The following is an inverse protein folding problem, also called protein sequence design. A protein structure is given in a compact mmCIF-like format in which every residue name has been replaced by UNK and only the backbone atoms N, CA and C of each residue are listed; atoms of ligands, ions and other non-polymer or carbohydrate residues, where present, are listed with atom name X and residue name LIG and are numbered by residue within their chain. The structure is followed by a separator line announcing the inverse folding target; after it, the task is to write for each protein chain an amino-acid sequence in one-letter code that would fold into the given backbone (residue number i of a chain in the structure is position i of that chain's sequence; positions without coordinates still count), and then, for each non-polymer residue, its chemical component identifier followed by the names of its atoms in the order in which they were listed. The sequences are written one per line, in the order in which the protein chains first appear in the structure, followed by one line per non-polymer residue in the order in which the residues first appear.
data_IF_317024846035
#
_entry.id   IF_317024846035
#
_cell.length_a   1.000
_cell.length_b   1.000
_cell.length_c   1.000
_cell.angle_alpha   90.00
_cell.angle_beta   90.00
_cell.angle_gamma   90.00
#
_symmetry.space_group_name_H-M   'P 1'
#
loop_
_entity.id
_entity.type
_entity.pdbx_description
1 polymer ?
#
# COMPACT_ATOMS: atom_id res chain seq x y z
N UNK A 1 1.58 -15.19 -33.11
CA UNK A 1 2.18 -15.22 -32.12
C UNK A 1 1.75 -14.08 -30.96
N UNK A 2 0.43 -14.71 -29.93
CA UNK A 2 -0.46 -14.00 -29.42
C UNK A 2 0.38 -13.01 -28.37
N UNK A 3 0.51 -11.74 -28.94
CA UNK A 3 2.02 -10.94 -27.67
C UNK A 3 1.06 -10.65 -26.54
N UNK A 4 1.51 -11.23 -25.32
CA UNK A 4 0.86 -11.32 -23.93
C UNK A 4 1.27 -9.55 -23.99
N UNK A 5 0.17 -9.29 -23.11
CA UNK A 5 0.14 -7.30 -22.61
C UNK A 5 0.25 -7.04 -20.96
N UNK A 6 1.75 -7.54 -20.77
CA UNK A 6 2.16 -7.54 -18.97
C UNK A 6 1.64 -6.59 -18.62
N UNK A 7 1.46 -5.03 -18.87
CA UNK A 7 1.40 -3.59 -18.61
C UNK A 7 0.06 -4.19 -17.36
N UNK A 8 -0.64 -4.78 -18.42
CA UNK A 8 -2.04 -4.99 -16.79
C UNK A 8 -1.47 -5.64 -15.53
N UNK A 9 -0.66 -6.32 -15.73
CA UNK A 9 -0.52 -7.11 -14.43
C UNK A 9 0.02 -6.14 -13.75
N UNK A 10 0.48 -5.01 -13.79
CA UNK A 10 0.99 -3.65 -13.22
C UNK A 10 0.10 -2.79 -12.55
N UNK A 11 -1.15 -3.21 -12.36
CA UNK A 11 -2.29 -3.08 -11.63
C UNK A 11 -2.34 -3.74 -10.37
N UNK A 12 -2.31 -5.22 -10.39
CA UNK A 12 -2.15 -5.80 -9.07
C UNK A 12 -0.89 -5.91 -8.65
N UNK A 13 0.36 -5.82 -9.43
CA UNK A 13 1.60 -5.51 -9.13
C UNK A 13 1.62 -4.28 -7.62
N UNK A 14 1.02 -3.05 -8.63
CA UNK A 14 1.12 -1.72 -7.30
C UNK A 14 0.15 -2.22 -6.06
N UNK A 15 -0.89 -2.46 -6.37
CA UNK A 15 -2.23 -2.89 -5.02
C UNK A 15 -1.11 -3.83 -4.09
N UNK A 16 -0.66 -4.86 -4.84
CA UNK A 16 0.10 -5.31 -4.08
C UNK A 16 1.32 -4.74 -3.12
N UNK A 17 1.87 -4.08 -3.82
CA UNK A 17 3.27 -2.86 -3.18
C UNK A 17 2.94 -2.13 -2.27
N UNK A 18 1.71 -1.55 -2.44
CA UNK A 18 0.65 -0.56 -1.67
C UNK A 18 0.14 -0.92 -0.51
N UNK A 19 0.15 -2.86 -0.44
CA UNK A 19 -0.02 -2.98 1.15
C UNK A 19 0.99 -3.13 2.15
N UNK A 20 2.44 -3.47 1.42
CA UNK A 20 3.57 -3.77 1.96
C UNK A 20 3.95 -2.22 3.56
N UNK A 21 3.97 -1.39 3.14
CA UNK A 21 4.00 -0.20 4.12
C UNK A 21 2.81 -0.44 5.48
N UNK A 22 1.70 -1.26 5.59
CA UNK A 22 0.36 -1.31 5.80
C UNK A 22 1.11 -3.04 6.47
N UNK A 23 1.28 -3.60 6.20
CA UNK A 23 1.60 -4.90 6.50
C UNK A 23 3.31 -4.62 7.93
N UNK A 24 3.99 -3.84 7.09
CA UNK A 24 5.23 -3.09 8.28
C UNK A 24 4.41 -2.01 9.34
N UNK A 25 4.12 -1.51 9.13
CA UNK A 25 2.89 -0.92 10.27
C UNK A 25 1.98 -1.97 11.04
N UNK A 26 1.28 -2.86 10.92
CA UNK A 26 0.97 -3.73 11.81
C UNK A 26 1.87 -4.79 12.55
N UNK A 27 2.61 -4.77 11.74
CA UNK A 27 4.32 -5.99 12.74
C UNK A 27 4.75 -5.10 13.67
N UNK A 28 5.17 -3.78 13.20
CA UNK A 28 5.49 -2.74 14.35
C UNK A 28 4.60 -2.61 15.51
N UNK A 29 3.76 -2.31 15.53
CA UNK A 29 2.31 -2.36 16.57
C UNK A 29 2.25 -3.73 17.34
N UNK A 30 1.87 -5.01 16.54
CA UNK A 30 1.78 -6.13 16.69
C UNK A 30 2.82 -6.26 18.32
N UNK A 31 4.57 -6.12 17.55
CA UNK A 31 5.28 -6.52 18.28
C UNK A 31 5.22 -5.58 19.66
N UNK A 32 5.22 -4.41 19.59
CA UNK A 32 4.63 -3.47 20.87
C UNK A 32 4.01 -3.28 21.73
N UNK A 33 3.04 -4.11 21.10
CA UNK A 33 1.74 -4.40 21.95
C UNK A 33 1.43 -5.86 22.19
N UNK A 34 2.38 -6.65 22.39
CA UNK A 34 2.47 -8.11 22.85
C UNK A 34 0.86 -8.91 21.82
N UNK A 35 1.04 -8.25 21.16
CA UNK A 35 -0.53 -9.10 19.92
C UNK A 35 -1.87 -8.38 20.53
N UNK A 36 -2.01 -7.54 21.02
CA UNK A 36 -2.98 -7.10 21.18
C UNK A 36 -3.39 -5.82 20.56
N UNK A 37 -3.51 -6.24 19.40
CA UNK A 37 -3.96 -5.16 18.57
C UNK A 37 -5.26 -5.08 18.32
N UNK A 38 -6.57 -3.75 18.52
CA UNK A 38 -7.80 -4.19 18.22
C UNK A 38 -7.96 -4.14 16.39
N UNK A 39 -8.67 -4.79 15.91
CA UNK A 39 -9.30 -5.42 15.33
C UNK A 39 -10.52 -4.71 14.82
N UNK A 40 -11.35 -4.45 16.26
CA UNK A 40 -12.43 -3.44 16.31
C UNK A 40 -12.55 -2.41 15.70
N UNK A 41 -11.80 -1.76 16.22
CA UNK A 41 -11.43 -0.03 16.07
C UNK A 41 -10.30 0.35 15.26
N UNK A 42 -8.99 -0.13 14.81
CA UNK A 42 -7.65 -0.05 14.54
C UNK A 42 -7.55 1.58 13.60
N UNK A 43 -8.85 2.37 13.39
CA UNK A 43 -8.28 3.80 13.53
C UNK A 43 -8.98 4.79 15.21
N UNK A 44 -9.26 3.82 15.89
CA UNK A 44 -10.12 4.63 16.82
C UNK A 44 -8.71 5.62 17.99
N UNK A 45 -9.59 6.79 18.37
CA UNK A 45 -8.64 7.07 19.13
C UNK A 45 -8.35 6.63 20.50
N UNK A 46 -8.73 5.59 21.47
CA UNK A 46 -8.28 4.51 21.79
C UNK A 46 -7.23 3.36 21.92
N UNK A 47 -7.23 3.46 20.82
CA UNK A 47 -6.11 1.99 20.17
C UNK A 47 -5.17 3.51 19.83
N UNK A 48 -5.19 4.22 19.32
CA UNK A 48 -3.90 5.40 19.23
C UNK A 48 -3.68 5.92 20.25
N UNK A 49 -4.25 6.14 21.52
CA UNK A 49 -3.55 6.12 22.98
C UNK A 49 -3.03 5.17 23.05
N UNK A 50 -2.98 4.06 23.31
CA UNK A 50 -2.37 2.83 23.61
C UNK A 50 -1.12 2.90 22.78
N UNK A 51 -0.97 3.12 21.16
CA UNK A 51 -0.25 2.82 21.00
C UNK A 51 1.05 4.08 21.01
N UNK A 52 0.82 5.16 21.60
CA UNK A 52 1.31 6.48 21.74
C UNK A 52 2.13 5.65 23.65
N UNK A 53 1.20 4.75 24.59
CA UNK A 53 2.03 4.51 25.34
C UNK A 53 2.53 3.01 25.36
N UNK A 54 2.73 2.50 24.81
CA UNK A 54 2.82 0.86 24.01
C UNK A 54 4.59 1.14 23.36
N UNK A 55 4.64 2.20 22.42
CA UNK A 55 5.40 3.05 21.64
C UNK A 55 6.59 3.73 21.63
N UNK A 56 7.70 3.32 21.53
CA UNK A 56 8.45 4.43 21.04
C UNK A 56 8.08 5.20 20.67
N UNK A 57 8.41 6.84 20.35
CA UNK A 57 8.53 8.12 19.79
C UNK A 57 9.11 7.56 18.03
N UNK A 58 9.70 6.81 17.94
CA UNK A 58 10.64 6.72 16.93
C UNK A 58 9.87 5.59 16.00
N UNK A 59 9.12 4.72 16.42
CA UNK A 59 8.60 3.49 16.08
C UNK A 59 7.26 3.63 15.86
N UNK A 60 6.33 4.66 16.57
CA UNK A 60 5.05 5.18 16.50
C UNK A 60 5.55 6.25 15.20
N UNK A 61 6.44 7.00 14.98
CA UNK A 61 6.17 8.25 14.35
C UNK A 61 6.76 7.16 12.64
N UNK A 62 7.43 6.27 12.73
CA UNK A 62 7.84 5.12 11.75
C UNK A 62 6.44 4.03 10.87
N UNK A 63 5.52 4.00 12.01
CA UNK A 63 4.23 3.34 11.95
C UNK A 63 3.64 4.40 11.29
N UNK A 64 3.04 5.60 11.64
CA UNK A 64 2.43 6.52 11.05
C UNK A 64 2.52 6.91 9.50
N UNK A 65 4.06 6.94 9.30
CA UNK A 65 4.74 7.12 8.09
C UNK A 65 3.86 6.37 7.30
N UNK A 66 4.35 4.79 7.49
CA UNK A 66 3.84 3.82 6.46
C UNK A 66 2.80 3.59 6.31
N UNK A 67 1.74 3.87 7.41
CA UNK A 67 0.22 3.80 7.27
C UNK A 67 0.15 5.33 6.22
N UNK A 68 0.54 6.39 6.67
CA UNK A 68 0.53 7.42 5.21
C UNK A 68 0.70 6.98 4.20
N UNK A 69 1.95 6.22 3.58
CA UNK A 69 2.34 5.83 2.26
C UNK A 69 0.78 4.96 1.63
N UNK A 70 0.80 4.07 2.99
CA UNK A 70 -0.37 3.04 2.57
C UNK A 70 -1.53 3.68 1.34
N UNK A 71 -1.86 4.73 2.58
CA UNK A 71 -2.93 5.76 1.89
C UNK A 71 -2.84 5.93 0.88
N UNK A 72 -1.68 6.77 0.90
CA UNK A 72 -1.02 7.59 -0.66
C UNK A 72 -0.87 7.11 -1.46
N UNK A 73 -0.58 5.60 -1.45
CA UNK A 73 -0.84 4.48 -2.91
C UNK A 73 -2.07 4.52 -3.53
N UNK A 74 -3.03 4.00 -2.66
CA UNK A 74 -4.32 3.53 -2.70
C UNK A 74 -5.09 4.78 -2.96
N UNK A 75 -4.82 5.82 -2.88
CA UNK A 75 -5.39 7.28 -3.28
C UNK A 75 -5.12 7.66 -4.60
N UNK A 76 -3.22 6.79 -5.24
CA UNK A 76 -3.15 7.21 -6.39
C UNK A 76 -3.47 5.91 -7.67
N UNK A 77 -3.83 4.58 -6.69
CA UNK A 77 -3.95 3.61 -7.71
C UNK A 77 -5.03 3.78 -8.76
N UNK A 78 -6.27 4.25 -8.59
CA UNK A 78 -7.35 4.56 -9.59
C UNK A 78 -6.77 5.63 -10.27
N UNK A 79 -5.87 6.79 -10.32
CA UNK A 79 -5.52 7.03 -11.48
C UNK A 79 -4.77 6.66 -12.30
N UNK A 80 -3.80 5.80 -11.63
CA UNK A 80 -2.39 4.46 -12.46
C UNK A 80 -3.47 3.48 -13.34
N UNK A 81 -4.07 2.84 -12.70
CA UNK A 81 -4.93 1.88 -13.20
C UNK A 81 -5.88 2.30 -14.51
N UNK A 82 -6.23 3.49 -14.20
CA UNK A 82 -7.14 4.14 -15.64
C UNK A 82 -6.22 4.38 -16.53
N UNK A 83 -4.67 4.55 -16.12
CA UNK A 83 -3.62 5.27 -17.30
C UNK A 83 -3.73 3.89 -18.09
N UNK A 84 -3.12 2.90 -17.13
CA UNK A 84 -2.74 1.33 -17.80
C UNK A 84 -3.95 1.01 -18.25
N UNK A 85 -5.03 1.12 -18.20
CA UNK A 85 -6.15 0.45 -19.09
C UNK A 85 -6.28 1.18 -20.37
N UNK A 86 -6.35 2.84 -20.26
CA UNK A 86 -6.22 3.88 -21.90
C UNK A 86 -5.53 3.35 -22.37
N UNK A 87 -3.94 3.35 -22.12
CA UNK A 87 -3.03 3.15 -22.97
C UNK A 87 -2.96 1.92 -23.68
N UNK A 88 -3.44 0.49 -22.80
CA UNK A 88 -4.07 -0.35 -23.16
C UNK A 88 -5.02 -0.35 -24.76
N UNK A 89 -5.72 0.36 -24.21
CA UNK A 89 -6.98 0.60 -25.07
C UNK A 89 -6.67 1.28 -26.37
N UNK A 90 -5.82 2.21 -26.37
CA UNK A 90 -4.98 3.33 -27.54
C UNK A 90 -3.80 2.20 -28.35
N UNK A 91 -3.56 1.01 -27.61
CA UNK A 91 -2.60 0.49 -28.45
C UNK A 91 -1.27 0.60 -28.66
N UNK A 92 -1.25 1.59 -27.75
CA UNK A 92 0.50 2.05 -27.22
C UNK A 92 1.35 0.55 -27.39
N UNK A 93 2.02 0.84 -28.11
CA UNK A 93 3.51 0.18 -28.71
C UNK A 93 4.16 -0.37 -27.12
N UNK A 94 4.21 -1.89 -26.98
CA UNK A 94 4.87 -2.34 -26.04
C UNK A 94 6.39 -2.15 -25.71
N UNK A 95 7.34 -1.14 -26.85
CA UNK A 95 8.16 -0.11 -25.97
C UNK A 95 7.92 1.19 -25.26
N UNK A 96 6.93 1.79 -25.84
CA UNK A 96 6.75 2.95 -25.10
C UNK A 96 6.45 2.55 -23.46
N UNK A 97 5.36 1.77 -23.39
CA UNK A 97 4.77 1.32 -22.16
C UNK A 97 5.63 0.08 -21.20
N UNK A 98 6.47 -0.52 -22.01
CA UNK A 98 7.47 -1.61 -21.12
C UNK A 98 8.08 -2.06 -22.06
N UNK A 99 9.27 -1.40 -22.63
CA UNK A 99 10.34 -2.09 -23.14
C UNK A 99 10.93 -3.20 -22.19
N UNK A 100 11.61 -4.52 -23.01
CA UNK A 100 12.04 -5.56 -22.55
C UNK A 100 13.42 -5.20 -22.21
#
# INVERSE_FOLDING_TARGET
MTTSNYSIYAIPAFYILALVPQFYSTLLINRATNGRFDNVNPRGASFAETCKKSLDKATLGRSERARAAHTNALENLPLFASAVICANMAGLEKGMVNSD
#
